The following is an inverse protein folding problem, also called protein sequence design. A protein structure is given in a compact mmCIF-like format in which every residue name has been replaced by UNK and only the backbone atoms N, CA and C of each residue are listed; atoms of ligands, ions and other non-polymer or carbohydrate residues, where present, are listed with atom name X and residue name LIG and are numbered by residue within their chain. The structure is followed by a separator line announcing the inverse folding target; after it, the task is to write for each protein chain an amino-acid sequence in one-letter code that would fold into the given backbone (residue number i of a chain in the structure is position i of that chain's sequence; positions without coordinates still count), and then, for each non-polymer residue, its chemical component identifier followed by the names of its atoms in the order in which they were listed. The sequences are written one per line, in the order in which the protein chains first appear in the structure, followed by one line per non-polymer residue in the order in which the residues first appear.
data_IF_819500957287
#
_entry.id   IF_819500957287
#
_cell.length_a   1.000
_cell.length_b   1.000
_cell.length_c   1.000
_cell.angle_alpha   90.00
_cell.angle_beta   90.00
_cell.angle_gamma   90.00
#
_symmetry.space_group_name_H-M   'P 1'
#
loop_
_entity.id
_entity.type
_entity.pdbx_description
1 polymer ?
#
# COMPACT_ATOMS: atom_id res chain seq x y z
N UNK A 1 -1.69 50.31 28.87
CA UNK A 1 -2.39 50.19 27.47
C UNK A 1 -0.99 48.81 27.29
N UNK A 2 -1.74 47.95 27.02
CA UNK A 2 -0.81 46.00 26.27
C UNK A 2 -0.74 46.46 25.41
N UNK A 3 0.59 45.53 24.90
CA UNK A 3 0.50 44.83 24.25
C UNK A 3 1.59 43.56 24.81
N UNK A 4 1.02 42.63 24.62
CA UNK A 4 1.43 41.40 24.84
C UNK A 4 2.05 40.53 24.44
N UNK A 5 3.28 39.72 24.46
CA UNK A 5 4.37 39.10 23.98
C UNK A 5 4.01 37.49 24.11
N UNK A 6 3.40 37.11 22.95
CA UNK A 6 2.58 35.80 22.59
C UNK A 6 3.45 34.92 22.74
N UNK A 7 3.49 34.29 23.85
CA UNK A 7 3.79 33.08 23.99
C UNK A 7 4.05 31.94 23.12
N UNK A 8 4.99 30.69 22.41
CA UNK A 8 4.69 30.28 21.98
C UNK A 8 4.31 28.69 22.63
N UNK A 9 3.08 28.95 22.01
CA UNK A 9 2.26 27.43 22.79
C UNK A 9 2.60 26.12 22.07
N UNK A 10 2.99 25.07 23.22
CA UNK A 10 3.74 23.96 22.26
C UNK A 10 2.43 23.03 22.27
N UNK A 11 1.81 22.56 21.14
CA UNK A 11 0.80 21.95 21.04
C UNK A 11 0.90 20.16 21.98
N UNK A 12 0.23 20.11 22.86
CA UNK A 12 -0.22 19.27 24.04
C UNK A 12 -1.42 18.37 23.28
N UNK A 13 -0.73 17.03 22.28
CA UNK A 13 -2.07 17.14 22.02
C UNK A 13 -3.52 16.26 23.19
N UNK A 14 -4.72 16.69 22.73
CA UNK A 14 -5.83 16.73 23.85
C UNK A 14 -5.71 15.04 24.28
N UNK A 15 -5.33 14.54 25.60
CA UNK A 15 -5.51 13.18 25.56
C UNK A 15 -7.34 12.89 25.54
N UNK A 16 -7.52 12.39 24.31
CA UNK A 16 -9.11 11.74 24.99
C UNK A 16 -9.23 10.76 25.55
N UNK A 17 -10.08 11.01 26.81
CA UNK A 17 -10.73 10.78 27.53
C UNK A 17 -11.96 8.74 26.71
N UNK A 18 -11.60 7.86 27.20
CA UNK A 18 -12.03 6.57 27.15
C UNK A 18 -13.30 6.81 28.16
N UNK A 19 -14.25 5.88 27.74
CA UNK A 19 -15.53 5.36 28.40
C UNK A 19 -15.82 3.98 28.70
N UNK A 20 -15.56 3.28 30.04
CA UNK A 20 -15.43 1.48 30.01
C UNK A 20 -17.22 1.66 29.12
N UNK A 21 -16.89 0.67 28.37
CA UNK A 21 -18.48 -0.01 28.07
C UNK A 21 -18.42 -1.83 28.45
N UNK A 22 -19.74 -2.55 27.93
CA UNK A 22 -19.28 -4.22 28.01
C UNK A 22 -18.95 -4.87 29.16
N UNK A 23 -19.68 -4.07 30.52
CA UNK A 23 -18.63 -4.66 31.50
C UNK A 23 -16.89 -3.87 32.12
N UNK A 24 -16.64 -3.46 31.17
CA UNK A 24 -15.28 -3.05 31.12
C UNK A 24 -14.63 -3.75 30.49
N UNK A 25 -14.56 -4.59 29.41
CA UNK A 25 -14.31 -5.23 28.64
C UNK A 25 -14.05 -4.57 27.32
N UNK A 26 -14.50 -3.21 27.13
CA UNK A 26 -13.98 -2.42 26.21
C UNK A 26 -14.09 -1.14 26.27
N UNK A 27 -13.32 -0.22 25.92
CA UNK A 27 -13.09 1.01 26.16
C UNK A 27 -13.80 1.45 24.55
N UNK A 28 -14.73 3.06 25.07
CA UNK A 28 -15.25 3.56 24.19
C UNK A 28 -14.56 5.37 23.79
N UNK A 29 -14.25 5.74 22.66
CA UNK A 29 -13.76 6.80 22.42
C UNK A 29 -14.58 7.68 21.62
N UNK A 30 -14.04 9.12 21.29
CA UNK A 30 -15.09 9.62 20.42
C UNK A 30 -13.75 10.50 20.27
N UNK A 31 -13.78 10.25 18.64
CA UNK A 31 -12.40 10.41 18.14
C UNK A 31 -12.82 11.35 16.91
N UNK A 32 -12.93 12.92 16.98
CA UNK A 32 -13.39 13.81 15.94
C UNK A 32 -14.80 13.43 15.56
N UNK A 33 -15.74 13.34 16.46
CA UNK A 33 -17.01 12.78 16.22
C UNK A 33 -17.29 11.81 16.40
N UNK A 34 -16.53 10.70 16.08
CA UNK A 34 -16.84 8.87 15.56
C UNK A 34 -16.22 8.37 16.66
N UNK A 35 -17.18 7.03 17.15
CA UNK A 35 -16.81 6.30 17.73
C UNK A 35 -15.87 5.00 17.79
N UNK A 36 -15.19 5.43 18.28
CA UNK A 36 -13.90 4.34 18.60
C UNK A 36 -14.05 3.12 19.65
N UNK A 37 -14.51 2.56 19.44
CA UNK A 37 -14.60 1.15 20.57
C UNK A 37 -13.47 0.43 20.39
N UNK A 38 -12.76 0.11 21.42
CA UNK A 38 -11.63 -1.25 21.23
C UNK A 38 -11.68 -1.95 22.63
N UNK A 39 -10.87 -3.17 22.42
CA UNK A 39 -10.46 -4.23 23.59
C UNK A 39 -9.90 -2.98 24.69
N UNK A 40 -10.46 -3.79 26.11
CA UNK A 40 -9.67 -3.02 27.18
C UNK A 40 -8.04 -2.91 27.28
N UNK A 41 -7.56 -4.03 26.91
CA UNK A 41 -6.46 -3.99 26.62
C UNK A 41 -5.23 -2.88 25.79
N UNK A 42 -6.17 -1.85 24.98
CA UNK A 42 -6.07 -0.69 24.20
C UNK A 42 -6.11 0.39 25.22
N UNK A 43 -6.88 0.55 26.04
CA UNK A 43 -7.33 1.48 27.15
C UNK A 43 -6.08 2.76 27.36
N UNK A 44 -5.22 2.63 27.31
CA UNK A 44 -4.31 4.17 27.64
C UNK A 44 -4.40 5.56 26.58
N UNK A 45 -4.24 6.51 26.62
CA UNK A 45 -4.90 7.17 25.95
C UNK A 45 -4.66 7.16 24.33
N UNK A 46 -5.54 6.91 23.53
CA UNK A 46 -5.00 6.64 21.69
C UNK A 46 -4.88 8.29 21.59
N UNK A 47 -3.91 8.42 20.71
CA UNK A 47 -3.71 9.42 20.00
C UNK A 47 -4.13 9.11 18.57
N UNK A 48 -4.70 9.69 17.80
CA UNK A 48 -4.75 9.53 16.39
C UNK A 48 -3.92 9.87 15.74
N UNK A 49 -3.60 9.64 14.97
CA UNK A 49 -2.47 9.31 13.82
C UNK A 49 -2.78 9.40 12.11
N UNK A 50 -3.47 8.89 11.78
CA UNK A 50 -4.25 9.15 10.38
C UNK A 50 -5.90 9.38 10.00
N UNK A 51 -6.29 9.56 9.07
CA UNK A 51 -7.78 10.44 9.14
C UNK A 51 -7.32 9.59 7.22
N UNK A 52 -8.14 8.71 6.25
CA UNK A 52 -8.15 7.91 5.04
C UNK A 52 -9.91 7.82 4.72
N UNK A 53 -9.91 7.17 3.37
CA UNK A 53 -10.98 6.94 2.66
C UNK A 53 -11.48 5.94 3.82
N UNK A 54 -10.72 4.98 4.45
CA UNK A 54 -11.52 3.69 5.23
C UNK A 54 -11.84 3.70 6.55
N UNK A 55 -11.21 5.45 7.10
CA UNK A 55 -11.66 5.64 8.23
C UNK A 55 -10.62 6.42 9.47
N UNK A 56 -10.45 6.05 10.52
CA UNK A 56 -9.61 6.72 11.38
C UNK A 56 -8.56 5.46 11.96
N UNK A 57 -7.05 6.44 12.21
CA UNK A 57 -6.26 5.05 12.94
C UNK A 57 -5.51 6.06 13.67
N UNK A 58 -5.70 5.14 14.63
CA UNK A 58 -4.92 5.79 16.26
C UNK A 58 -3.86 4.65 16.51
N UNK A 59 -2.88 5.50 17.16
CA UNK A 59 -2.01 4.86 17.58
C UNK A 59 -2.70 4.24 19.60
N UNK A 60 -1.82 3.29 19.96
CA UNK A 60 -2.50 3.11 21.46
C UNK A 60 -1.30 1.99 21.96
N UNK A 61 -1.00 1.58 22.99
CA UNK A 61 -0.41 0.61 23.69
C UNK A 61 -1.23 -0.70 23.93
N UNK A 62 -0.75 -1.50 23.73
CA UNK A 62 -1.43 -2.99 24.53
C UNK A 62 -0.63 -3.20 25.91
N UNK A 63 -1.42 -2.97 26.74
CA UNK A 63 -1.30 -2.96 28.33
C UNK A 63 -1.16 -4.13 28.52
N UNK A 64 -0.73 -5.19 28.08
CA UNK A 64 -0.42 -7.01 28.15
C UNK A 64 0.83 -6.89 27.88
N UNK A 65 1.51 -6.33 27.16
CA UNK A 65 3.36 -6.62 26.33
C UNK A 65 3.34 -5.24 26.57
N UNK A 66 3.27 -4.09 26.41
CA UNK A 66 3.68 -2.97 26.06
C UNK A 66 4.22 -2.79 25.19
N UNK A 67 3.48 -3.21 24.21
CA UNK A 67 3.85 -2.57 22.52
C UNK A 67 2.69 -1.52 21.84
N UNK A 68 3.51 -0.53 21.34
CA UNK A 68 2.83 0.27 20.78
C UNK A 68 2.34 -0.31 19.15
N UNK A 69 1.14 0.29 18.93
CA UNK A 69 0.35 -0.63 17.48
C UNK A 69 -0.27 0.50 16.62
N UNK A 70 -0.45 0.48 15.72
CA UNK A 70 -1.81 0.94 14.79
C UNK A 70 -3.02 0.67 14.99
N UNK A 71 -4.54 0.58 14.86
CA UNK A 71 -5.61 0.26 15.29
C UNK A 71 -6.06 1.07 14.18
N UNK A 72 -6.51 0.52 13.29
CA UNK A 72 -7.38 1.00 11.86
C UNK A 72 -8.60 0.92 11.83
N UNK A 73 -9.72 1.57 12.00
CA UNK A 73 -11.12 1.37 12.35
C UNK A 73 -11.63 1.42 11.08
N UNK A 74 -12.40 0.21 10.00
CA UNK A 74 -12.78 -0.26 9.01
C UNK A 74 -14.22 0.27 9.74
N UNK A 75 -14.89 1.68 9.40
CA UNK A 75 -16.43 1.98 9.67
C UNK A 75 -17.34 1.42 8.51
N UNK A 76 -18.51 0.48 8.97
CA UNK A 76 -19.70 -0.17 8.53
C UNK A 76 -19.20 -0.90 7.33
N UNK A 77 -18.14 -1.58 7.32
CA UNK A 77 -17.46 -2.16 6.24
C UNK A 77 -18.22 -3.32 5.73
N UNK A 78 -19.48 -3.85 6.10
CA UNK A 78 -20.42 -5.02 5.37
C UNK A 78 -21.09 -4.15 4.63
N UNK A 79 -21.48 -2.53 4.55
CA UNK A 79 -22.32 -1.59 3.69
C UNK A 79 -22.17 -2.00 2.34
N UNK A 80 -21.09 -2.19 1.63
CA UNK A 80 -20.71 -2.33 0.17
C UNK A 80 -20.07 -3.85 0.54
N UNK A 81 -20.61 -4.54 -0.41
CA UNK A 81 -20.22 -5.84 -0.59
C UNK A 81 -18.75 -6.30 -1.21
N UNK A 82 -18.01 -4.67 -2.16
CA UNK A 82 -17.03 -4.42 -2.59
C UNK A 82 -15.81 -3.91 -1.55
N UNK A 83 -16.28 -3.25 -0.70
CA UNK A 83 -15.24 -2.94 0.57
C UNK A 83 -15.33 -4.20 1.52
N UNK A 84 -16.51 -4.89 1.87
CA UNK A 84 -16.22 -6.28 2.37
C UNK A 84 -15.11 -7.21 1.87
N UNK A 85 -14.87 -6.99 0.85
CA UNK A 85 -14.28 -8.51 0.11
C UNK A 85 -12.77 -7.68 0.28
N UNK A 86 -12.62 -6.23 0.01
CA UNK A 86 -11.48 -5.72 0.35
C UNK A 86 -10.97 -5.86 1.58
N UNK A 87 -11.65 -5.51 2.89
CA UNK A 87 -11.11 -5.69 4.02
C UNK A 87 -11.02 -7.39 4.15
N UNK A 88 -11.67 -8.01 4.07
CA UNK A 88 -11.42 -9.82 4.33
C UNK A 88 -10.14 -10.06 3.60
N UNK A 89 -10.14 -9.42 2.59
CA UNK A 89 -8.65 -9.52 1.51
C UNK A 89 -7.55 -9.40 2.27
N UNK A 90 -7.55 -7.61 3.05
CA UNK A 90 -6.34 -7.47 3.32
C UNK A 90 -6.28 -8.14 4.46
N UNK A 91 -6.83 -8.78 5.46
CA UNK A 91 -6.88 -9.25 6.63
C UNK A 91 -6.38 -11.15 5.95
N UNK A 92 -6.56 -11.45 5.58
CA UNK A 92 -6.19 -12.85 4.76
C UNK A 92 -4.71 -12.73 4.48
N UNK A 93 -4.40 -11.82 3.69
CA UNK A 93 -3.16 -11.63 3.07
C UNK A 93 -2.07 -10.99 3.97
N UNK A 94 -2.51 -10.55 4.72
CA UNK A 94 -1.69 -10.13 6.27
C UNK A 94 -1.17 -10.92 7.44
N UNK A 95 -2.08 -12.00 7.10
CA UNK A 95 -2.29 -13.50 7.71
C UNK A 95 -1.18 -14.04 7.92
N UNK A 96 -1.25 -14.15 6.06
CA UNK A 96 -0.27 -15.11 5.38
C UNK A 96 1.06 -14.70 5.14
N UNK A 97 1.25 -13.62 5.46
CA UNK A 97 2.75 -12.97 4.65
C UNK A 97 3.46 -13.00 6.28
N UNK A 98 4.42 -12.90 6.27
CA UNK A 98 5.28 -13.30 7.49
C UNK A 98 6.29 -12.71 6.90
N UNK A 99 6.73 -11.24 6.65
CA UNK A 99 8.21 -10.63 6.35
C UNK A 99 8.37 -9.38 6.97
N UNK A 100 9.80 -8.95 6.54
CA UNK A 100 9.71 -7.91 7.36
C UNK A 100 9.54 -6.60 7.02
N UNK A 101 9.40 -6.80 5.52
CA UNK A 101 9.32 -5.14 4.40
C UNK A 101 7.72 -5.66 4.30
N UNK A 102 6.73 -6.28 5.26
CA UNK A 102 5.38 -6.33 5.33
C UNK A 102 4.71 -5.87 6.18
N UNK A 103 3.61 -5.27 6.06
CA UNK A 103 3.36 -4.82 7.51
C UNK A 103 2.76 -6.05 8.25
N UNK A 104 2.96 -6.33 9.26
CA UNK A 104 1.78 -7.18 10.54
C UNK A 104 1.07 -6.70 10.86
N UNK A 105 0.22 -7.56 10.79
CA UNK A 105 -1.22 -7.64 11.29
C UNK A 105 -0.80 -8.53 13.22
N UNK A 106 -1.02 -7.58 14.25
CA UNK A 106 -1.14 -8.19 15.53
C UNK A 106 -1.98 -8.41 16.48
N UNK A 107 -3.45 -8.16 15.85
CA UNK A 107 -4.48 -8.54 16.75
C UNK A 107 -5.62 -7.92 15.63
N UNK A 108 -6.95 -8.60 15.44
CA UNK A 108 -8.42 -8.30 14.75
C UNK A 108 -9.36 -8.00 15.98
N UNK A 109 -9.64 -6.96 16.39
CA UNK A 109 -10.33 -6.81 17.79
C UNK A 109 -11.83 -7.21 17.15
N UNK A 110 -12.27 -8.29 18.39
CA UNK A 110 -13.52 -8.86 18.59
C UNK A 110 -14.52 -7.75 18.76
N UNK A 111 -16.05 -8.11 17.76
CA UNK A 111 -16.94 -7.30 18.38
C UNK A 111 -17.11 -7.41 19.49
N UNK A 112 -17.59 -6.31 20.68
CA UNK A 112 -18.38 -6.61 21.49
C UNK A 112 -19.84 -7.28 21.50
N UNK A 113 -20.52 -7.31 20.50
CA UNK A 113 -21.58 -8.39 20.47
C UNK A 113 -21.05 -8.64 18.74
N UNK A 114 -21.41 -9.57 18.13
CA UNK A 114 -21.81 -10.63 17.16
C UNK A 114 -23.23 -10.23 16.37
N UNK A 115 -24.21 -9.63 16.95
CA UNK A 115 -25.30 -8.74 16.45
C UNK A 115 -25.16 -7.81 15.71
N UNK A 116 -24.06 -6.74 16.41
CA UNK A 116 -23.75 -5.47 16.12
C UNK A 116 -22.05 -5.46 15.63
N UNK A 117 -21.99 -6.15 14.75
CA UNK A 117 -20.82 -6.03 14.00
C UNK A 117 -20.36 -5.38 12.52
N UNK A 118 -20.72 -3.75 13.04
CA UNK A 118 -20.48 -3.17 11.78
C UNK A 118 -19.40 -2.68 11.20
N UNK A 119 -18.44 -2.42 12.57
CA UNK A 119 -17.00 -2.10 12.50
C UNK A 119 -15.89 -3.29 12.58
N UNK A 120 -15.13 -3.38 12.00
CA UNK A 120 -13.68 -3.54 11.69
C UNK A 120 -12.40 -3.12 12.12
N UNK A 121 -11.76 -3.34 13.01
CA UNK A 121 -10.73 -2.85 13.65
C UNK A 121 -9.80 -3.76 13.31
N UNK A 122 -8.84 -3.36 12.55
CA UNK A 122 -7.38 -4.22 12.50
C UNK A 122 -6.54 -3.56 13.43
N UNK A 123 -5.76 -4.01 14.30
CA UNK A 123 -4.05 -3.77 14.70
C UNK A 123 -3.12 -4.11 14.13
N UNK A 124 -2.28 -3.20 13.78
CA UNK A 124 -0.87 -3.29 12.94
C UNK A 124 0.45 -3.17 14.09
N UNK A 125 1.30 -2.94 13.44
CA UNK A 125 2.78 -2.67 14.35
C UNK A 125 2.19 -1.18 14.20
N UNK A 126 2.89 -0.16 15.05
CA UNK A 126 3.15 0.93 14.56
C UNK A 126 4.39 1.91 13.84
N UNK A 127 3.87 2.46 12.71
CA UNK A 127 5.10 2.87 12.03
C UNK A 127 4.57 4.67 12.17
N UNK A 128 6.34 5.30 11.97
CA UNK A 128 6.42 7.10 11.85
C UNK A 128 5.85 7.43 11.07
N UNK A 129 5.94 6.92 10.03
CA UNK A 129 5.13 7.62 8.59
C UNK A 129 5.64 6.87 7.32
N UNK A 130 5.28 7.60 6.54
CA UNK A 130 4.69 6.88 5.03
C UNK A 130 6.16 7.65 3.56
N UNK A 131 6.25 6.84 3.25
CA UNK A 131 7.13 7.71 2.48
C UNK A 131 6.56 8.63 1.21
N UNK A 132 5.07 9.07 1.18
CA UNK A 132 4.78 10.43 0.58
C UNK A 132 5.12 11.68 1.74
N UNK A 133 4.76 11.33 2.73
CA UNK A 133 4.84 12.14 3.76
C UNK A 133 6.87 12.92 4.02
N UNK A 134 7.51 11.49 3.67
CA UNK A 134 9.09 11.47 3.78
C UNK A 134 9.10 12.27 2.84
N UNK A 135 8.89 12.07 1.03
CA UNK A 135 8.89 12.73 0.09
C UNK A 135 8.92 14.40 0.04
N UNK A 136 7.90 14.68 0.74
CA UNK A 136 7.09 16.43 0.60
C UNK A 136 7.44 16.74 1.75
N UNK A 137 8.23 16.09 2.80
CA UNK A 137 9.04 16.98 3.72
C UNK A 137 10.63 17.59 3.25
N UNK A 138 10.84 18.77 3.79
CA UNK A 138 12.34 19.41 3.39
C UNK A 138 13.13 18.43 4.26
N UNK A 139 13.36 17.13 4.66
CA UNK A 139 14.44 16.04 4.88
C UNK A 139 15.21 16.02 3.93
N UNK A 140 16.37 15.99 3.82
CA UNK A 140 17.49 15.43 2.46
C UNK A 140 17.08 14.38 2.42
N UNK A 141 17.48 13.65 1.08
CA UNK A 141 17.25 11.99 0.60
C UNK A 141 18.46 11.51 0.08
N UNK A 142 19.45 11.48 0.48
CA UNK A 142 20.53 10.64 -0.18
C UNK A 142 20.24 9.69 -1.24
N UNK A 143 21.41 9.29 -1.91
CA UNK A 143 21.33 8.36 -2.83
C UNK A 143 21.01 7.27 -2.28
N UNK A 144 21.99 7.49 -0.97
CA UNK A 144 21.99 5.73 0.34
C UNK A 144 20.47 5.42 0.72
N UNK A 145 19.90 6.60 0.96
CA UNK A 145 18.83 6.37 1.51
C UNK A 145 17.48 5.69 0.59
N UNK A 146 18.10 6.74 -0.90
CA UNK A 146 16.84 6.21 -1.81
C UNK A 146 16.66 4.33 -2.62
N UNK A 147 18.59 4.58 -2.43
CA UNK A 147 18.62 2.61 -2.27
C UNK A 147 18.16 1.85 -1.21
N UNK A 148 18.47 2.28 -0.13
CA UNK A 148 17.48 1.39 0.86
C UNK A 148 16.26 1.21 1.02
N UNK A 149 15.38 2.85 0.40
CA UNK A 149 13.96 2.24 0.32
C UNK A 149 13.96 1.54 -0.75
N UNK A 150 14.30 1.49 -2.17
CA UNK A 150 14.61 0.70 -3.73
C UNK A 150 14.42 -0.72 -2.83
N UNK A 151 15.55 -1.36 -2.04
CA UNK A 151 16.09 -2.60 -1.89
C UNK A 151 14.77 -2.99 -1.00
N UNK A 152 14.52 -2.19 -0.02
CA UNK A 152 13.14 -3.22 1.08
C UNK A 152 12.22 -3.04 0.16
N UNK A 153 11.85 -2.32 -0.74
CA UNK A 153 10.45 -1.98 -1.36
C UNK A 153 10.37 -3.56 -2.44
N UNK A 154 11.88 -3.87 -3.33
CA UNK A 154 11.59 -5.02 -3.84
C UNK A 154 11.72 -6.26 -3.19
N UNK A 155 12.71 -6.13 -2.06
CA UNK A 155 12.91 -7.26 -1.07
C UNK A 155 11.21 -8.16 -0.93
N UNK A 156 10.66 -7.03 -0.10
CA UNK A 156 8.87 -7.22 -0.08
C UNK A 156 8.38 -8.00 -0.74
N UNK A 157 8.77 -7.06 -2.26
CA UNK A 157 7.76 -7.78 -3.58
C UNK A 157 8.07 -8.85 -4.05
N UNK A 158 9.41 -9.06 -4.00
CA UNK A 158 10.01 -10.95 -4.49
C UNK A 158 8.98 -12.07 -3.22
N UNK A 159 9.14 -11.15 -2.14
CA UNK A 159 7.92 -12.39 -1.12
C UNK A 159 6.63 -12.58 -1.48
N UNK A 160 6.16 -11.46 -1.73
CA UNK A 160 4.96 -10.91 -2.14
C UNK A 160 4.33 -11.79 -3.51
N UNK A 161 5.53 -11.85 -4.81
CA UNK A 161 5.23 -12.25 -6.12
C UNK A 161 5.16 -13.81 -5.88
N UNK A 162 6.65 -14.18 -4.97
CA UNK A 162 6.34 -15.67 -4.64
C UNK A 162 5.19 -16.43 -3.84
N UNK A 163 4.27 -15.39 -3.63
CA UNK A 163 3.46 -16.14 -3.35
C UNK A 163 1.62 -15.90 -3.93
N UNK A 164 2.19 -16.09 -5.59
CA UNK A 164 1.04 -15.68 -6.15
C UNK A 164 0.02 -14.42 -5.98
N UNK A 165 0.89 -13.24 -5.64
CA UNK A 165 0.22 -12.08 -5.11
C UNK A 165 0.61 -11.21 -5.93
N UNK A 166 -0.23 -10.17 -6.55
CA UNK A 166 0.31 -8.87 -6.94
C UNK A 166 -0.12 -7.77 -6.41
N UNK A 167 0.35 -6.85 -5.97
CA UNK A 167 -0.25 -5.91 -5.02
C UNK A 167 -1.00 -4.65 -5.23
N UNK A 168 -0.91 -4.07 -7.08
CA UNK A 168 -1.81 -3.98 -8.01
C UNK A 168 -2.13 -1.86 -7.54
N UNK A 169 -1.68 -1.65 -6.02
CA UNK A 169 -1.42 0.02 -5.62
C UNK A 169 -0.81 0.02 -4.84
N UNK A 170 0.35 0.29 -5.65
CA UNK A 170 2.10 0.31 -4.84
C UNK A 170 1.87 1.85 -5.16
N UNK A 171 2.09 3.03 -3.91
CA UNK A 171 2.39 4.19 -4.28
C UNK A 171 3.02 4.44 -2.88
N UNK A 172 3.59 5.59 -2.63
CA UNK A 172 4.75 6.32 -1.68
C UNK A 172 3.33 6.16 -0.42
N UNK A 173 2.60 6.74 -0.41
CA UNK A 173 1.45 6.63 1.02
C UNK A 173 1.12 5.18 1.65
N UNK A 174 1.59 4.09 1.09
CA UNK A 174 1.27 2.70 1.48
C UNK A 174 2.37 2.27 1.40
N UNK A 175 3.57 2.91 1.72
CA UNK A 175 5.24 2.49 2.38
C UNK A 175 4.93 3.32 3.52
N UNK A 176 5.12 2.26 4.53
CA UNK A 176 5.70 2.90 6.00
C UNK A 176 6.83 2.74 6.51
N UNK A 177 7.40 3.75 6.82
CA UNK A 177 8.81 4.17 7.72
C UNK A 177 8.79 4.18 9.24
N UNK A 178 9.53 3.88 9.69
CA UNK A 178 9.74 4.07 11.05
C UNK A 178 11.07 4.63 10.91
N UNK A 179 12.08 4.73 12.57
CA UNK A 179 13.06 6.37 12.73
C UNK A 179 14.06 5.59 11.99
N UNK A 180 14.49 3.89 11.90
CA UNK A 180 15.52 3.59 11.76
C UNK A 180 15.93 3.34 9.94
N UNK A 181 14.27 3.99 9.04
CA UNK A 181 14.64 3.80 7.93
C UNK A 181 13.81 2.36 7.45
N UNK A 182 13.43 1.64 8.33
CA UNK A 182 12.60 0.04 7.62
C UNK A 182 11.41 0.66 7.43
N UNK A 183 11.83 0.20 6.02
CA UNK A 183 10.14 -0.07 5.09
C UNK A 183 9.43 -1.21 5.07
N UNK A 184 8.20 -1.20 5.00
CA UNK A 184 6.86 -1.70 5.07
C UNK A 184 5.92 -1.57 3.94
N UNK A 185 5.60 -2.54 3.11
CA UNK A 185 4.58 -2.72 2.49
C UNK A 185 2.96 -2.61 2.65
N UNK A 186 2.34 -2.14 2.37
CA UNK A 186 0.83 -2.07 3.20
C UNK A 186 -0.43 -1.95 2.42
N UNK A 187 -1.46 -2.19 2.48
CA UNK A 187 -2.63 -1.95 1.36
C UNK A 187 -2.91 -3.08 0.58
N UNK A 188 -3.09 -4.07 0.86
CA UNK A 188 -3.34 -5.25 0.41
C UNK A 188 -4.79 -5.72 -0.42
N UNK A 189 -5.41 -4.24 0.13
CA UNK A 189 -7.19 -4.54 -0.06
C UNK A 189 -7.21 -4.53 -1.48
N UNK A 190 -6.16 -3.89 -2.60
CA UNK A 190 -6.57 -4.50 -4.01
C UNK A 190 -6.08 -5.39 -4.62
N UNK A 191 -5.20 -5.88 -4.23
CA UNK A 191 -4.21 -7.12 -4.56
C UNK A 191 -4.87 -8.43 -4.95
N UNK A 192 -4.47 -9.17 -6.15
CA UNK A 192 -4.84 -10.72 -6.37
C UNK A 192 -3.92 -11.33 -7.34
N UNK A 193 -4.58 -12.34 -7.51
CA UNK A 193 -4.03 -13.35 -7.82
C UNK A 193 -3.18 -13.11 -9.76
N UNK A 194 -2.34 -13.52 -10.45
CA UNK A 194 -1.67 -13.21 -11.77
C UNK A 194 -3.07 -14.55 -12.67
N UNK A 195 -3.77 -14.96 -12.35
CA UNK A 195 -4.90 -15.66 -13.01
C UNK A 195 -6.35 -15.41 -13.46
N UNK A 196 -6.50 -14.18 -12.00
CA UNK A 196 -8.20 -13.78 -12.16
C UNK A 196 -8.04 -12.32 -13.09
N UNK A 197 -9.39 -12.52 -14.35
CA UNK A 197 -9.80 -11.77 -15.50
C UNK A 197 -10.86 -10.86 -14.70
N UNK A 198 -11.02 -10.86 -13.78
CA UNK A 198 -12.31 -9.54 -13.12
C UNK A 198 -11.90 -8.60 -13.35
N UNK A 199 -13.69 -8.12 -14.00
CA UNK A 199 -13.50 -6.79 -14.92
C UNK A 199 -13.25 -5.84 -13.47
N UNK A 200 -12.27 -5.19 -14.21
CA UNK A 200 -11.43 -3.83 -12.93
C UNK A 200 -13.10 -2.90 -12.78
N UNK A 201 -13.46 -2.62 -11.68
CA UNK A 201 -13.72 -1.43 -11.13
C UNK A 201 -13.24 -0.20 -10.99
N UNK A 202 -13.47 0.19 -12.09
CA UNK A 202 -12.46 1.27 -13.22
C UNK A 202 -12.46 2.65 -12.41
N UNK A 203 -12.94 3.58 -10.86
CA UNK A 203 -13.40 4.45 -10.80
C UNK A 203 -12.83 4.96 -9.04
N UNK A 204 -11.96 5.84 -8.84
CA UNK A 204 -11.90 6.49 -7.96
C UNK A 204 -10.54 6.37 -6.93
N UNK A 205 -9.65 6.06 -7.64
CA UNK A 205 -7.69 6.00 -7.17
C UNK A 205 -7.19 6.63 -7.91
N UNK A 206 -6.12 7.38 -7.30
CA UNK A 206 -5.10 7.70 -7.79
C UNK A 206 -4.43 6.84 -8.68
N UNK A 207 -3.94 7.33 -10.01
CA UNK A 207 -3.46 6.51 -11.05
C UNK A 207 -2.23 6.67 -11.52
N UNK A 208 -1.47 7.53 -10.59
CA UNK A 208 -0.16 8.58 -11.04
C UNK A 208 0.93 7.32 -11.48
N UNK A 209 0.37 6.08 -10.72
CA UNK A 209 1.64 4.83 -10.65
C UNK A 209 1.18 3.39 -11.13
N UNK A 210 0.22 4.08 -11.93
CA UNK A 210 -0.83 2.39 -12.89
C UNK A 210 0.30 2.58 -13.84
N UNK A 211 0.49 1.46 -14.29
CA UNK A 211 1.46 0.29 -15.70
C UNK A 211 0.57 1.16 -16.50
N UNK A 212 0.79 0.70 -17.83
CA UNK A 212 -0.24 0.70 -19.34
C UNK A 212 -0.57 0.20 -19.76
N UNK A 213 -0.22 -1.21 -19.45
CA UNK A 213 -1.01 -2.34 -19.75
C UNK A 213 -2.47 -2.40 -18.73
N UNK A 214 -2.57 -1.49 -17.33
CA UNK A 214 -3.62 -1.65 -16.66
C UNK A 214 -4.61 -0.38 -16.82
N UNK A 215 -4.08 0.88 -17.65
CA UNK A 215 -5.01 1.86 -17.79
C UNK A 215 -5.44 1.48 -19.65
N UNK A 216 -4.75 0.61 -20.34
CA UNK A 216 -5.21 0.35 -21.63
C UNK A 216 -6.15 -1.04 -21.15
N UNK A 217 -6.64 -1.53 -19.86
CA UNK A 217 -7.27 -2.19 -19.45
C UNK A 217 -6.97 -3.73 -20.37
N UNK A 218 -5.76 -4.67 -20.43
CA UNK A 218 -5.26 -5.61 -20.55
C UNK A 218 -5.63 -6.66 -20.10
N UNK A 219 -6.19 -7.65 -20.59
CA UNK A 219 -7.09 -8.85 -19.75
C UNK A 219 -5.84 -9.81 -19.31
N UNK A 220 -4.46 -9.48 -19.24
CA UNK A 220 -3.56 -10.52 -18.23
C UNK A 220 -2.77 -9.82 -17.95
N UNK A 221 -2.42 -10.14 -16.66
CA UNK A 221 -1.70 -8.68 -16.02
C UNK A 221 -0.60 -9.73 -15.08
N UNK A 222 0.79 -9.39 -14.66
CA UNK A 222 1.55 -10.06 -14.17
C UNK A 222 2.65 -9.24 -13.21
N UNK A 223 3.82 -9.65 -12.67
CA UNK A 223 4.52 -8.87 -11.49
C UNK A 223 4.73 -7.75 -11.86
N UNK A 224 5.58 -7.50 -13.56
CA UNK A 224 5.65 -5.94 -13.94
C UNK A 224 4.84 -5.07 -13.95
N UNK A 225 3.47 -4.95 -13.44
CA UNK A 225 2.76 -3.99 -13.07
C UNK A 225 3.14 -3.25 -11.81
N UNK A 226 3.86 -4.14 -10.74
CA UNK A 226 4.27 -3.30 -9.36
C UNK A 226 5.59 -2.60 -9.67
N UNK A 227 6.56 -4.04 -10.87
CA UNK A 227 7.60 -3.24 -10.88
C UNK A 227 7.62 -1.80 -11.62
N UNK A 228 6.46 -1.35 -12.26
CA UNK A 228 6.21 -0.16 -12.75
C UNK A 228 5.77 0.98 -11.89
N UNK A 229 5.22 0.86 -11.09
CA UNK A 229 4.57 1.34 -10.26
C UNK A 229 5.80 1.95 -8.75
N UNK A 230 7.07 0.72 -9.05
CA UNK A 230 8.35 0.78 -7.92
C UNK A 230 9.18 1.85 -9.11
N UNK A 231 9.45 1.63 -10.59
CA UNK A 231 9.44 2.74 -11.23
C UNK A 231 9.09 4.15 -10.77
N UNK A 232 7.81 4.23 -10.96
CA UNK A 232 7.40 5.87 -10.42
C UNK A 232 7.80 5.77 -9.20
N UNK A 233 7.94 5.34 -8.16
CA UNK A 233 8.09 5.54 -6.50
C UNK A 233 9.69 6.34 -6.76
N UNK A 234 10.24 5.26 -7.83
CA UNK A 234 11.74 5.80 -7.45
C UNK A 234 12.41 7.11 -8.18
N UNK A 235 11.44 7.38 -9.03
CA UNK A 235 11.68 9.17 -9.81
C UNK A 235 10.94 9.69 -9.01
N UNK A 236 9.98 9.55 -8.29
CA UNK A 236 9.36 10.30 -7.73
C UNK A 236 10.14 10.50 -6.19
N UNK A 237 10.77 9.64 -5.42
CA UNK A 237 11.75 10.07 -4.78
C UNK A 237 12.39 10.90 -5.14
N UNK A 238 13.44 10.69 -6.58
CA UNK A 238 14.56 11.44 -6.59
C UNK A 238 14.09 13.07 -6.98
N UNK A 239 12.97 13.07 -7.68
CA UNK A 239 12.37 14.44 -8.29
C UNK A 239 11.19 15.13 -7.34
N UNK A 240 11.22 14.23 -5.83
CA UNK A 240 10.36 14.92 -5.06
C UNK A 240 8.82 15.54 -5.86
N UNK A 241 8.61 14.79 -6.74
CA UNK A 241 7.46 15.14 -7.75
C UNK A 241 6.96 13.80 -8.11
N UNK A 242 5.96 13.89 -8.04
CA UNK A 242 5.42 12.65 -8.79
C UNK A 242 5.13 12.30 -10.25
N UNK A 243 5.66 11.41 -10.80
CA UNK A 243 6.40 11.41 -11.41
C UNK A 243 5.81 11.75 -13.15
N UNK A 244 4.13 10.87 -13.29
CA UNK A 244 2.82 10.89 -13.63
C UNK A 244 1.69 11.58 -13.59
N UNK A 245 1.67 12.47 -12.82
CA UNK A 245 0.73 13.33 -12.67
C UNK A 245 -0.91 13.49 -13.54
N UNK A 246 -1.60 12.74 -13.97
CA UNK A 246 -2.06 12.59 -14.81
C UNK A 246 -3.87 13.09 -14.28
N UNK A 247 -4.33 13.54 -14.75
CA UNK A 247 -5.71 14.12 -14.44
C UNK A 247 -6.83 13.10 -15.02
N UNK A 248 -6.59 12.61 -16.03
CA UNK A 248 -7.50 11.17 -16.62
C UNK A 248 -7.14 10.53 -17.15
N UNK A 249 -7.15 8.98 -17.92
CA UNK A 249 -6.87 8.28 -18.27
C UNK A 249 -5.58 8.48 -19.75
N UNK A 250 -6.50 9.53 -20.49
CA UNK A 250 -5.72 10.09 -21.56
C UNK A 250 -4.26 10.86 -21.37
N UNK A 251 -4.26 11.67 -20.51
CA UNK A 251 -3.16 12.52 -19.88
C UNK A 251 -2.15 11.68 -19.18
N UNK A 252 -2.63 10.87 -18.80
CA UNK A 252 -2.15 9.80 -17.75
C UNK A 252 -0.92 9.35 -18.83
N UNK A 253 -1.35 8.28 -20.01
CA UNK A 253 -1.29 7.54 -21.16
C UNK A 253 0.19 8.89 -21.97
N UNK A 254 -0.41 10.07 -21.65
CA UNK A 254 0.06 10.88 -22.68
C UNK A 254 1.41 11.59 -21.65
N UNK A 255 1.86 11.52 -20.73
CA UNK A 255 2.70 11.96 -19.69
C UNK A 255 3.78 10.51 -19.99
N UNK A 256 3.18 9.61 -20.27
CA UNK A 256 3.86 8.21 -19.60
C UNK A 256 4.44 8.07 -21.33
N UNK A 257 3.94 8.61 -22.51
CA UNK A 257 4.68 8.62 -23.78
C UNK A 257 5.59 9.82 -23.77
N UNK A 258 5.62 10.96 -23.56
CA UNK A 258 6.29 12.24 -23.37
C UNK A 258 7.65 12.00 -22.58
N UNK A 259 7.44 10.76 -21.37
CA UNK A 259 9.00 10.59 -21.02
C UNK A 259 9.17 9.48 -21.78
N UNK A 260 9.00 8.23 -21.50
CA UNK A 260 9.43 7.03 -22.47
C UNK A 260 9.28 6.58 -24.20
N UNK A 261 8.70 8.02 -24.53
CA UNK A 261 8.84 7.29 -25.95
C UNK A 261 7.13 7.11 -26.53
N UNK A 262 6.38 7.01 -27.27
CA UNK A 262 5.62 6.25 -28.31
C UNK A 262 6.05 5.50 -28.41
N UNK A 263 5.13 4.12 -27.77
CA UNK A 263 5.60 2.40 -28.03
C UNK A 263 5.47 2.43 -29.96
N UNK A 264 6.71 1.94 -30.42
CA UNK A 264 6.59 0.89 -31.39
C UNK A 264 5.68 -0.21 -31.72
N UNK A 265 5.26 -0.44 -32.97
CA UNK A 265 4.34 -1.61 -33.22
C UNK A 265 4.82 -3.36 -32.33
N UNK A 266 6.34 -3.44 -32.71
CA UNK A 266 6.74 -4.58 -31.48
C UNK A 266 6.11 -4.15 -29.78
N UNK A 267 6.29 -3.35 -29.52
CA UNK A 267 6.13 -2.66 -28.40
C UNK A 267 4.42 -3.07 -27.97
N UNK A 268 3.80 -2.73 -29.10
CA UNK A 268 2.41 -2.87 -28.57
C UNK A 268 1.42 -4.44 -28.37
N UNK A 269 2.58 -5.54 -29.56
CA UNK A 269 2.36 -6.92 -29.45
C UNK A 269 1.41 -7.41 -28.13
N UNK A 270 1.56 -6.72 -27.02
CA UNK A 270 1.01 -7.63 -26.42
C UNK A 270 -0.24 -6.98 -26.13
N UNK A 271 -0.98 -6.04 -26.88
CA UNK A 271 -2.52 -5.43 -26.58
C UNK A 271 -2.74 -6.36 -27.47
N UNK A 272 -4.18 -7.23 -26.94
CA UNK A 272 -4.73 -8.39 -27.56
C UNK A 272 -6.44 -7.13 -28.12
N UNK A 273 -6.17 -6.44 -27.81
CA UNK A 273 -8.05 -5.48 -28.14
C UNK A 273 -7.42 -4.46 -29.47
N UNK A 274 -7.35 -4.32 -30.78
CA UNK A 274 -7.38 -3.41 -31.80
C UNK A 274 -7.60 -2.10 -31.25
N UNK A 275 -8.77 -1.99 -30.33
CA UNK A 275 -9.25 -0.48 -29.99
C UNK A 275 -8.19 -0.19 -29.29
N UNK A 276 -7.54 -0.64 -28.03
CA UNK A 276 -6.51 0.25 -27.28
C UNK A 276 -5.28 0.14 -27.97
N UNK A 277 -4.45 -0.45 -29.61
CA UNK A 277 -3.80 -0.42 -30.36
C UNK A 277 -4.16 0.60 -31.54
N UNK A 278 -5.26 0.92 -31.88
CA UNK A 278 -5.68 2.23 -32.91
C UNK A 278 -5.54 3.35 -31.91
N UNK A 279 -6.12 3.52 -30.48
CA UNK A 279 -5.78 4.78 -29.69
C UNK A 279 -4.63 4.86 -29.33
N UNK A 280 -3.62 3.98 -29.22
CA UNK A 280 -2.63 4.38 -28.62
C UNK A 280 -2.13 4.68 -29.90
N UNK A 281 -1.81 4.68 -31.70
CA UNK A 281 -1.37 5.07 -32.43
C UNK A 281 -1.50 6.47 -32.94
N UNK A 282 -3.53 7.22 -32.55
CA UNK A 282 -4.06 8.48 -32.73
C UNK A 282 -3.19 9.41 -31.49
N UNK A 283 -2.62 9.24 -30.64
CA UNK A 283 -1.77 9.63 -30.01
C UNK A 283 -0.88 10.70 -30.25
N UNK A 284 -0.21 11.66 -30.21
CA UNK A 284 0.27 12.40 -30.09
C UNK A 284 1.77 11.43 -30.48
N UNK A 285 2.93 11.41 -31.26
CA UNK A 285 4.21 10.48 -31.21
C UNK A 285 5.09 11.51 -30.58
N UNK A 286 5.58 10.96 -29.60
CA UNK A 286 6.77 11.96 -29.36
C UNK A 286 7.91 11.20 -28.70
N UNK A 287 9.33 11.45 -29.01
CA UNK A 287 10.90 10.96 -29.02
C UNK A 287 10.82 10.45 -27.17
N UNK A 288 11.15 9.53 -27.37
CA UNK A 288 12.14 9.16 -25.76
C UNK A 288 12.83 10.23 -25.32
N UNK A 289 12.69 10.78 -24.33
CA UNK A 289 13.75 11.67 -23.24
C UNK A 289 14.89 10.57 -23.30
N UNK A 290 16.02 11.90 -23.01
CA UNK A 290 17.41 11.03 -22.43
C UNK A 290 17.01 11.11 -20.72
N UNK A 291 17.17 10.19 -20.24
CA UNK A 291 16.45 10.10 -18.81
C UNK A 291 18.00 10.72 -17.74
N UNK A 292 19.11 10.70 -18.77
CA UNK A 292 20.24 11.27 -17.88
C UNK A 292 20.00 12.57 -17.94
N UNK A 293 19.54 13.61 -18.83
CA UNK A 293 19.72 14.92 -18.70
C UNK A 293 18.08 15.21 -18.31
N UNK A 294 17.34 13.94 -17.89
CA UNK A 294 15.94 14.59 -17.10
C UNK A 294 16.35 14.29 -15.79
N UNK A 295 17.05 13.28 -15.39
CA UNK A 295 17.38 12.83 -13.99
C UNK A 295 18.34 13.15 -13.50
N UNK A 296 19.33 14.53 -13.59
CA UNK A 296 20.58 14.78 -13.51
C UNK A 296 20.83 14.87 -12.43
N UNK A 297 20.44 14.96 -11.44
CA UNK A 297 20.27 14.35 -9.56
C UNK A 297 20.59 13.13 -9.36
N UNK A 298 19.93 12.15 -10.15
CA UNK A 298 19.97 11.02 -9.93
C UNK A 298 21.57 10.21 -10.48
N UNK A 299 22.05 9.20 -9.72
CA UNK A 299 22.97 8.52 -9.55
C UNK A 299 22.89 7.90 -10.99
N UNK A 300 24.29 7.27 -11.62
CA UNK A 300 23.88 6.98 -12.83
C UNK A 300 23.30 5.37 -12.94
N UNK A 301 23.61 4.70 -11.95
CA UNK A 301 23.22 3.18 -11.57
C UNK A 301 21.57 3.40 -11.50
N UNK A 302 20.96 4.78 -10.42
CA UNK A 302 19.72 4.75 -10.31
C UNK A 302 19.04 4.87 -11.62
N UNK A 303 19.71 5.79 -12.74
CA UNK A 303 18.81 6.17 -13.78
C UNK A 303 19.16 5.04 -14.97
N UNK A 304 20.07 3.73 -14.85
CA UNK A 304 20.39 2.65 -15.20
C UNK A 304 18.73 1.48 -15.08
N UNK A 305 18.49 1.70 -14.02
CA UNK A 305 17.26 1.04 -12.82
C UNK A 305 16.16 1.67 -13.62
N UNK A 306 15.88 2.81 -13.28
CA UNK A 306 14.53 3.39 -13.39
C UNK A 306 14.27 3.11 -15.04
N UNK A 307 15.25 3.38 -15.97
CA UNK A 307 14.79 3.11 -17.80
C UNK A 307 14.36 1.46 -18.21
N UNK A 308 14.84 0.55 -16.62
CA UNK A 308 14.54 -1.17 -16.95
C UNK A 308 13.14 -1.68 -16.32
N UNK A 309 12.84 -0.19 -15.71
CA UNK A 309 11.69 -0.34 -14.65
C UNK A 309 10.56 0.02 -15.71
N UNK A 310 10.52 1.29 -16.16
CA UNK A 310 9.82 2.29 -16.99
C UNK A 310 9.55 1.83 -18.39
N UNK A 311 9.14 0.15 -18.69
CA UNK A 311 9.54 -0.05 -20.23
C UNK A 311 7.74 -0.43 -20.43
N UNK A 312 7.46 0.26 -21.23
CA UNK A 312 5.78 0.36 -22.46
C UNK A 312 5.67 -1.48 -22.17
N UNK A 313 6.06 -2.43 -22.82
CA UNK A 313 5.85 -3.68 -23.04
C UNK A 313 6.17 -4.36 -21.55
N UNK A 314 5.31 -4.97 -20.94
CA UNK A 314 5.57 -5.24 -19.70
C UNK A 314 6.50 -6.53 -19.98
N UNK A 315 6.48 -7.51 -20.93
CA UNK A 315 7.27 -8.45 -21.20
C UNK A 315 8.77 -8.36 -21.07
N UNK A 316 9.30 -7.02 -21.24
CA UNK A 316 10.49 -5.89 -21.53
C UNK A 316 10.89 -5.55 -20.60
N UNK A 317 10.08 -5.38 -19.28
CA UNK A 317 10.30 -4.60 -18.29
C UNK A 317 11.11 -5.52 -17.05
N UNK A 318 11.85 -5.07 -16.42
CA UNK A 318 12.94 -5.68 -15.42
C UNK A 318 12.19 -6.46 -14.23
N UNK A 319 12.10 -7.96 -14.12
CA UNK A 319 11.62 -8.47 -12.91
C UNK A 319 12.20 -8.02 -11.79
N UNK A 320 11.55 -8.59 -10.55
CA UNK A 320 12.02 -8.12 -9.28
C UNK A 320 13.37 -8.97 -8.56
N UNK A 321 13.60 -10.30 -8.81
CA UNK A 321 14.34 -10.71 -9.05
C UNK A 321 15.59 -9.96 -9.91
N UNK A 322 15.59 -9.48 -11.08
CA UNK A 322 16.62 -8.96 -11.99
C UNK A 322 17.22 -7.53 -11.20
N UNK A 323 16.13 -6.62 -11.25
CA UNK A 323 16.50 -5.51 -10.14
C UNK A 323 17.00 -5.77 -8.45
N UNK A 324 16.92 -6.67 -7.81
CA UNK A 324 17.82 -6.84 -6.84
C UNK A 324 19.22 -7.24 -7.35
N UNK A 325 18.95 -7.92 -8.43
CA UNK A 325 20.95 -8.34 -8.66
C UNK A 325 21.15 -6.84 -9.52
N UNK A 326 20.28 -5.44 -10.02
CA UNK A 326 21.54 -4.56 -10.61
C UNK A 326 22.10 -4.43 -9.61
N UNK A 327 23.59 -3.94 -10.43
CA UNK A 327 24.77 -3.02 -10.23
C UNK A 327 24.10 -1.54 -8.59
N UNK A 328 23.35 -1.41 -8.80
CA UNK A 328 22.84 -0.42 -7.85
C UNK A 328 22.69 -0.68 -6.55
N UNK A 329 21.54 -1.91 -6.57
CA UNK A 329 21.23 -2.39 -5.18
C UNK A 329 22.87 -3.37 -4.77
N UNK A 330 24.05 -3.49 -5.78
CA UNK A 330 24.82 -4.40 -4.96
C UNK A 330 25.69 -4.21 -3.34
N UNK A 331 25.32 -3.11 -2.51
CA UNK A 331 25.90 -2.84 -1.45
C UNK A 331 25.14 -3.87 -0.58
N UNK A 332 23.46 -3.61 -0.76
CA UNK A 332 22.37 -4.42 -0.30
C UNK A 332 21.90 -5.65 -0.63
N UNK A 333 22.64 -6.10 -1.99
CA UNK A 333 21.52 -7.64 -2.04
C UNK A 333 22.59 -8.62 -1.12
N UNK A 334 21.76 -9.55 -1.00
CA UNK A 334 22.10 -10.83 0.00
C UNK A 334 20.59 -12.03 -0.29
N UNK A 335 21.49 -12.67 -1.22
CA UNK A 335 20.11 -13.74 -1.54
C UNK A 335 19.73 -14.61 -0.24
N UNK A 336 20.82 -14.87 0.99
CA UNK A 336 19.73 -15.51 1.75
C UNK A 336 19.42 -14.59 3.07
N UNK A 337 18.90 -13.40 3.04
CA UNK A 337 18.38 -12.23 3.22
C UNK A 337 17.22 -12.13 2.72
N UNK A 338 17.32 -12.29 1.65
CA UNK A 338 15.85 -12.38 0.60
C UNK A 338 14.94 -13.40 0.62
N UNK A 339 14.19 -13.92 1.17
CA UNK A 339 13.50 -15.13 1.37
C UNK A 339 12.32 -14.82 0.10
N UNK A 340 11.72 -16.18 -0.26
CA UNK A 340 10.32 -16.43 -0.88
C UNK A 340 9.32 -16.68 0.07
N UNK A 341 8.25 -16.56 0.04
CA UNK A 341 6.82 -17.19 0.93
C UNK A 341 7.10 -18.81 0.65
N UNK A 342 7.00 -19.31 1.91
CA UNK A 342 6.89 -20.87 1.60
C UNK A 342 5.54 -21.38 0.63
N UNK A 343 4.55 -20.95 0.98
CA UNK A 343 3.75 -21.23 0.00
C UNK A 343 2.55 -20.59 -0.76
N UNK A 344 2.04 -21.10 -1.79
CA UNK A 344 1.81 -19.49 -2.66
C UNK A 344 0.05 -19.20 -1.94
N UNK A 345 -0.95 -17.94 -1.74
CA UNK A 345 -1.74 -17.64 -1.30
C UNK A 345 -2.82 -17.91 -2.11
N UNK A 346 -3.93 -18.53 -1.47
CA UNK A 346 -5.23 -18.98 -2.01
C UNK A 346 -6.40 -18.03 -1.56
N UNK A 347 -7.07 -17.94 -2.93
CA UNK A 347 -8.05 -16.73 -2.76
C UNK A 347 -9.17 -17.04 -3.10
N UNK A 348 -9.75 -18.63 -2.57
CA UNK A 348 -11.01 -19.73 -2.34
C UNK A 348 -11.63 -19.01 -1.28
N UNK A 349 -12.07 -17.89 -1.08
CA UNK A 349 -12.89 -16.99 -0.35
C UNK A 349 -13.74 -15.49 -1.44
N UNK A 350 -13.05 -15.20 -2.41
CA UNK A 350 -13.71 -14.60 -3.25
C UNK A 350 -14.34 -15.12 -4.07
N UNK A 351 -14.97 -16.16 -3.89
CA UNK A 351 -16.04 -16.76 -4.75
C UNK A 351 -17.21 -16.09 -5.32
N UNK A 352 -17.93 -15.57 -6.46
CA UNK A 352 -18.88 -14.68 -6.07
C UNK A 352 -20.45 -15.25 -5.61
N UNK A 353 -20.35 -16.48 -5.07
CA UNK A 353 -21.11 -17.15 -4.30
C UNK A 353 -21.40 -16.57 -2.43
N UNK A 354 -20.23 -15.79 -2.14
CA UNK A 354 -19.69 -15.37 -0.96
C UNK A 354 -20.83 -14.32 -0.82
N UNK A 355 -21.70 -13.92 0.25
CA UNK A 355 -22.48 -12.86 0.67
C UNK A 355 -21.67 -12.06 2.21
N UNK A 356 -22.07 -10.88 1.93
CA UNK A 356 -21.86 -9.87 2.91
C UNK A 356 -21.81 -10.88 4.30
N UNK A 357 -22.54 -11.69 4.78
CA UNK A 357 -22.55 -12.48 5.78
C UNK A 357 -21.92 -13.63 6.18
N UNK A 358 -21.06 -14.24 5.06
CA UNK A 358 -20.33 -15.30 4.82
C UNK A 358 -18.65 -14.15 4.89
N UNK A 359 -18.70 -13.61 4.80
CA UNK A 359 -17.13 -12.17 4.49
C UNK A 359 -17.15 -11.77 6.12
N UNK A 360 -18.64 -11.35 6.72
CA UNK A 360 -18.69 -11.35 8.37
C UNK A 360 -17.79 -12.11 9.00
N UNK A 361 -18.82 -13.34 8.70
CA UNK A 361 -18.04 -14.69 9.50
C UNK A 361 -17.07 -14.94 8.97
N UNK A 362 -16.28 -15.15 8.57
CA UNK A 362 -14.64 -15.31 8.04
C UNK A 362 -13.80 -13.87 8.50
N UNK A 363 -14.27 -12.63 8.96
CA UNK A 363 -14.10 -11.65 9.55
C UNK A 363 -13.67 -12.12 11.10
N UNK A 364 -15.01 -12.57 11.47
CA UNK A 364 -15.29 -12.75 12.86
C UNK A 364 -14.39 -13.89 13.81
N UNK A 365 -14.14 -14.86 12.80
CA UNK A 365 -13.40 -16.19 12.61
C UNK A 365 -11.97 -15.97 13.13
N UNK A 366 -11.08 -14.90 12.10
CA UNK A 366 -9.86 -14.39 12.41
C UNK A 366 -10.02 -13.53 12.96
N UNK A 367 -11.18 -12.69 14.48
CA UNK A 367 -10.75 -11.96 15.75
C UNK A 367 -11.02 -13.15 16.47
N UNK A 368 -11.39 -14.43 16.43
CA UNK A 368 -11.71 -15.21 17.64
C UNK A 368 -10.26 -16.30 17.54
N UNK A 369 -9.61 -16.13 16.47
CA UNK A 369 -8.10 -16.47 16.28
C UNK A 369 -7.31 -15.83 17.38
N UNK A 370 -6.69 -14.75 17.12
CA UNK A 370 -6.33 -13.71 18.04
C UNK A 370 -7.09 -13.62 19.40
N UNK A 371 -8.52 -13.66 19.84
CA UNK A 371 -8.69 -13.63 20.72
C UNK A 371 -9.68 -14.09 21.15
N UNK A 372 -9.61 -15.65 21.52
CA UNK A 372 -10.03 -16.84 22.05
C UNK A 372 -11.10 -16.92 23.22
N UNK A 373 -12.37 -17.40 23.11
CA UNK A 373 -12.97 -17.32 24.61
C UNK A 373 -12.33 -17.53 26.09
N UNK A 374 -12.74 -16.89 26.68
CA UNK A 374 -12.04 -18.00 27.93
C UNK A 374 -12.38 -19.44 28.11
N UNK A 375 -11.31 -20.42 28.54
CA UNK A 375 -11.53 -21.59 28.67
C UNK A 375 -12.67 -21.27 29.92
N UNK A 376 -13.90 -22.02 29.60
CA UNK A 376 -15.12 -22.40 30.62
C UNK A 376 -14.67 -23.45 31.94
#
# INVERSE_FOLDING_TARGET
MDSSSGGAGGGGGAQIKGMGTHGGRYVLYNVYGNFFEVSSKYAPPIRPIGRGAYGIVCAAVNSENGEEVAIKKIGNAFDNHIDAKRTLREIKLLRHMDHENIIAIKDIIRPPRRDNFNDVYIVSELMDTDLHQIIRSNQPLTDDHCQYFLYQLLRGLKYVHSANVLHRDLKPSNLFLNANCDLKIADFGLARTTTETDLMTEYVVTRWYRAPELLLNCSQYTAAIDVWSVGCILGEIVTRQPLFPGRDYIQQLKLITELIGSPDDSSLGFLRSDNARRYMKQLPQYPRQDFRLRFRNMSAGAVDLLEKMLVFDPSRRITVDEALHHPYLASLHDINEEPTCPAPFSFDFEQPSFTEEHIKELIWRESLAFNPDPPY
#
